data_IF_225362203076
#
_entry.id   IF_225362203076
#
_cell.length_a   1.000
_cell.length_b   1.000
_cell.length_c   1.000
_cell.angle_alpha   90.00
_cell.angle_beta   90.00
_cell.angle_gamma   90.00
#
_symmetry.space_group_name_H-M   'P 1'
#
loop_
_entity.id
_entity.type
_entity.pdbx_description
1 polymer ?
#
# COMPACT_ATOMS: atom_id res chain seq x y z
N UNK A 1 18.68 23.65 19.33
CA UNK A 1 18.72 22.24 18.42
C UNK A 1 17.57 20.98 18.33
N UNK A 2 17.38 21.14 17.05
CA UNK A 2 15.97 20.26 17.15
C UNK A 2 16.14 18.35 17.23
N UNK A 3 15.05 18.30 17.49
CA UNK A 3 15.35 17.21 18.02
C UNK A 3 13.61 16.40 17.81
N UNK A 4 13.73 15.21 17.41
CA UNK A 4 12.56 14.33 17.19
C UNK A 4 11.72 14.15 18.99
N UNK A 5 10.52 14.00 18.37
CA UNK A 5 9.72 13.71 19.93
C UNK A 5 9.44 12.25 20.44
N UNK A 6 10.31 11.52 19.27
CA UNK A 6 10.28 9.45 19.72
C UNK A 6 11.78 9.35 19.58
N UNK A 7 11.82 8.20 20.39
CA UNK A 7 12.86 7.61 20.50
C UNK A 7 13.29 6.92 18.90
N UNK A 8 14.32 6.83 18.14
CA UNK A 8 14.94 6.00 16.81
C UNK A 8 15.86 5.37 16.99
N UNK A 9 15.81 3.64 15.97
CA UNK A 9 17.16 2.80 16.09
C UNK A 9 16.90 2.85 14.68
N UNK A 10 18.35 1.63 14.47
CA UNK A 10 18.46 1.58 12.85
C UNK A 10 17.63 0.65 12.40
N UNK A 11 17.30 1.05 10.96
CA UNK A 11 16.14 0.60 10.46
C UNK A 11 14.70 1.10 10.64
N UNK A 12 14.47 1.53 11.78
CA UNK A 12 13.24 2.40 11.47
C UNK A 12 13.04 3.89 10.47
N UNK A 13 11.93 3.59 10.12
CA UNK A 13 11.51 4.76 9.03
C UNK A 13 11.52 6.11 9.49
N UNK A 14 11.81 7.53 9.01
CA UNK A 14 11.09 8.44 9.24
C UNK A 14 10.67 9.14 7.77
N UNK A 15 8.98 9.54 8.24
CA UNK A 15 8.42 10.37 7.05
C UNK A 15 8.81 11.79 7.64
N UNK A 16 9.27 12.65 6.44
CA UNK A 16 9.74 14.00 6.50
C UNK A 16 8.78 14.91 5.97
N UNK A 17 7.89 15.77 6.43
CA UNK A 17 7.14 16.35 5.54
C UNK A 17 6.89 17.98 5.92
N UNK A 18 6.75 18.74 5.11
CA UNK A 18 6.11 19.98 5.15
C UNK A 18 4.84 20.62 3.97
N UNK A 19 4.57 21.31 4.99
CA UNK A 19 2.29 21.36 4.02
C UNK A 19 3.03 22.07 2.69
N UNK A 20 2.09 21.35 2.33
CA UNK A 20 2.90 21.88 0.55
C UNK A 20 3.90 21.20 -0.07
N UNK A 21 5.20 21.13 0.71
CA UNK A 21 6.17 20.61 -0.11
C UNK A 21 6.02 19.31 -0.39
N UNK A 22 7.08 18.82 -1.20
CA UNK A 22 7.49 17.27 -1.19
C UNK A 22 8.13 16.71 0.23
N UNK A 23 6.88 15.56 0.55
CA UNK A 23 7.61 14.68 1.32
C UNK A 23 8.80 13.58 1.62
N UNK A 24 9.48 13.77 2.00
CA UNK A 24 10.92 12.34 1.83
C UNK A 24 10.32 11.60 2.74
N UNK A 25 10.90 10.37 2.56
CA UNK A 25 10.94 9.07 3.35
C UNK A 25 12.67 8.88 3.28
N UNK A 26 12.76 8.38 4.62
CA UNK A 26 14.13 8.36 5.46
C UNK A 26 14.24 6.73 5.70
N UNK A 27 15.48 5.63 5.81
CA UNK A 27 15.30 4.73 6.33
C UNK A 27 16.70 5.20 7.63
N UNK A 28 16.87 4.67 8.58
CA UNK A 28 17.78 5.08 9.87
C UNK A 28 18.81 4.32 9.77
N UNK A 29 20.03 4.18 9.19
CA UNK A 29 21.05 3.85 9.22
C UNK A 29 22.42 3.67 10.57
N UNK A 30 21.75 4.65 11.08
CA UNK A 30 22.52 4.55 12.69
C UNK A 30 22.12 6.01 13.34
N UNK A 31 21.97 5.69 14.89
CA UNK A 31 21.43 7.02 15.81
C UNK A 31 22.49 6.60 16.78
N UNK A 32 23.48 6.74 17.36
CA UNK A 32 24.43 6.73 18.58
C UNK A 32 23.39 7.28 19.62
N UNK A 33 22.37 8.22 19.62
CA UNK A 33 21.33 7.96 20.88
C UNK A 33 20.44 7.34 20.94
N UNK A 34 20.31 6.14 20.17
CA UNK A 34 18.66 5.43 20.48
C UNK A 34 18.06 5.35 21.51
N UNK A 35 18.77 4.69 22.14
CA UNK A 35 17.83 4.70 23.87
C UNK A 35 17.48 6.34 24.42
N UNK A 36 18.02 7.36 24.06
CA UNK A 36 17.11 9.07 24.09
C UNK A 36 15.90 9.12 23.57
N UNK A 37 15.04 9.34 24.52
CA UNK A 37 13.39 9.73 23.51
C UNK A 37 13.37 10.79 22.86
N UNK A 38 14.11 11.45 22.84
CA UNK A 38 14.64 12.93 21.97
C UNK A 38 15.61 12.58 21.78
N UNK A 39 16.15 12.46 20.44
CA UNK A 39 17.39 12.19 19.84
C UNK A 39 17.72 13.41 18.72
N UNK A 40 18.90 14.23 18.61
CA UNK A 40 19.11 14.66 17.91
C UNK A 40 18.90 14.57 16.83
N UNK A 41 18.49 15.88 15.66
CA UNK A 41 18.50 15.14 14.11
C UNK A 41 19.59 15.45 13.60
N UNK A 42 20.96 16.21 14.35
CA UNK A 42 21.86 16.28 13.69
C UNK A 42 23.00 14.90 14.40
N UNK A 43 22.39 14.06 15.16
CA UNK A 43 23.25 12.62 15.17
C UNK A 43 22.18 11.14 14.79
N UNK A 44 21.19 11.82 14.04
CA UNK A 44 21.15 10.54 13.16
C UNK A 44 21.31 10.38 11.97
N UNK A 45 21.96 9.46 11.25
CA UNK A 45 22.39 9.00 10.11
C UNK A 45 21.24 8.71 8.84
N UNK A 46 20.86 8.95 8.12
CA UNK A 46 19.51 8.62 7.58
C UNK A 46 20.21 8.61 5.61
N UNK A 47 19.57 7.58 5.14
CA UNK A 47 19.30 7.51 3.72
C UNK A 47 18.00 7.88 3.08
N UNK A 48 17.72 8.38 2.34
CA UNK A 48 16.18 8.70 1.23
C UNK A 48 16.17 7.42 1.03
N UNK A 49 14.77 6.48 0.91
CA UNK A 49 13.79 5.75 0.12
C UNK A 49 13.15 6.06 -0.25
N UNK A 50 12.44 5.27 -1.20
CA UNK A 50 11.73 5.99 -2.22
C UNK A 50 10.13 5.04 -1.81
N UNK A 51 9.10 5.37 -1.58
CA UNK A 51 7.82 4.93 -1.16
C UNK A 51 7.78 3.70 -2.32
N UNK A 52 7.32 2.55 -2.18
CA UNK A 52 7.09 1.73 -2.98
C UNK A 52 5.60 0.97 -3.13
N UNK A 53 4.93 0.15 -3.74
CA UNK A 53 3.81 -0.71 -3.78
C UNK A 53 3.87 -2.02 -4.52
N UNK A 54 5.14 -2.18 -4.59
CA UNK A 54 5.99 -3.97 -4.59
C UNK A 54 7.45 -3.77 -3.66
N UNK A 55 7.03 -4.96 -3.01
CA UNK A 55 8.17 -4.94 -1.66
C UNK A 55 9.34 -5.25 -2.42
N UNK A 56 9.76 -4.34 -2.65
CA UNK A 56 11.53 -3.97 -3.24
C UNK A 56 12.22 -3.75 -2.72
N UNK A 57 13.64 -4.51 -2.28
CA UNK A 57 14.64 -3.97 -1.46
C UNK A 57 15.07 -2.63 -1.58
N UNK A 58 14.94 -1.52 0.14
CA UNK A 58 15.51 -0.32 -0.49
C UNK A 58 14.17 0.46 -0.25
N UNK A 59 13.05 -0.17 -0.55
CA UNK A 59 11.81 0.70 -0.59
C UNK A 59 11.11 0.46 0.64
N UNK A 60 10.43 1.57 1.12
CA UNK A 60 9.02 1.73 1.92
C UNK A 60 7.95 1.24 1.31
N UNK A 61 7.34 0.46 1.46
CA UNK A 61 5.73 -0.21 1.18
C UNK A 61 4.49 0.61 2.32
N UNK A 62 3.67 1.06 1.18
CA UNK A 62 2.39 0.91 1.97
C UNK A 62 1.94 0.91 3.67
N UNK A 63 1.97 -0.33 3.70
CA UNK A 63 1.40 -0.82 4.82
C UNK A 63 2.26 -0.66 6.51
N UNK A 64 3.46 -0.35 6.26
CA UNK A 64 4.83 0.26 7.23
C UNK A 64 5.82 -0.84 6.89
N UNK A 65 6.92 -1.10 7.84
CA UNK A 65 7.93 -1.67 7.28
C UNK A 65 7.73 -3.15 7.47
N UNK A 66 8.32 -4.03 6.44
CA UNK A 66 10.24 -4.17 6.71
C UNK A 66 10.95 -3.45 4.98
N UNK A 67 12.11 -3.34 5.52
CA UNK A 67 13.21 -2.75 4.74
C UNK A 67 14.13 -3.22 4.62
N UNK A 68 14.28 -4.22 3.58
CA UNK A 68 15.68 -5.36 3.50
C UNK A 68 16.67 -4.52 2.65
N UNK A 69 18.16 -4.82 3.44
CA UNK A 69 19.03 -4.79 2.92
C UNK A 69 19.41 -5.74 1.76
N UNK A 70 20.15 -5.31 0.74
CA UNK A 70 20.79 -6.03 -0.02
C UNK A 70 22.44 -6.01 0.47
N UNK A 71 23.06 -6.89 0.91
CA UNK A 71 24.41 -6.83 1.09
C UNK A 71 24.95 -7.79 -0.83
N UNK A 72 25.57 -6.22 -0.74
CA UNK A 72 25.87 -7.13 -2.41
C UNK A 72 26.64 -8.31 -2.35
N UNK A 73 26.20 -9.45 -3.03
CA UNK A 73 27.07 -10.15 -3.12
C UNK A 73 27.77 -9.30 -4.44
N UNK A 74 28.64 -9.11 -4.21
CA UNK A 74 30.27 -8.64 -5.05
C UNK A 74 30.49 -10.28 -5.55
N UNK A 75 30.04 -10.75 -7.19
CA UNK A 75 30.84 -11.63 -7.76
C UNK A 75 30.70 -11.35 -8.96
N UNK A 76 31.82 -10.41 -9.70
CA UNK A 76 32.12 -10.01 -10.49
C UNK A 76 32.20 -11.05 -11.35
N UNK A 77 31.81 -12.15 -12.18
CA UNK A 77 32.47 -12.02 -13.55
C UNK A 77 31.31 -12.44 -14.88
N UNK A 78 31.10 -11.40 -15.74
CA UNK A 78 31.26 -11.21 -17.04
C UNK A 78 31.30 -10.22 -17.79
N UNK A 79 32.46 -10.26 -18.72
CA UNK A 79 32.84 -9.02 -19.52
C UNK A 79 31.19 -8.83 -20.58
N UNK A 80 30.68 -8.05 -20.66
CA UNK A 80 30.16 -7.77 -22.02
C UNK A 80 29.92 -6.44 -22.18
N UNK A 81 30.65 -5.55 -22.95
CA UNK A 81 30.00 -4.09 -23.37
C UNK A 81 28.69 -3.87 -23.83
N UNK A 82 28.20 -3.35 -23.61
CA UNK A 82 27.37 -2.31 -24.15
C UNK A 82 27.00 -1.03 -23.53
N UNK A 83 27.45 0.10 -23.86
CA UNK A 83 27.13 1.34 -23.82
C UNK A 83 25.45 1.89 -23.20
N UNK A 84 25.02 1.52 -22.37
CA UNK A 84 24.08 2.18 -21.62
C UNK A 84 24.55 3.26 -20.48
N UNK A 85 24.45 4.52 -20.88
CA UNK A 85 24.53 5.11 -19.33
C UNK A 85 23.34 5.39 -18.28
N UNK A 86 23.95 4.63 -17.79
CA UNK A 86 22.91 4.16 -16.47
C UNK A 86 23.61 5.35 -15.22
N UNK A 87 22.64 6.49 -15.21
CA UNK A 87 22.57 7.81 -13.80
C UNK A 87 22.50 6.59 -12.96
N UNK A 88 24.02 6.27 -12.26
CA UNK A 88 23.53 6.29 -10.93
C UNK A 88 23.06 7.13 -10.27
N UNK A 89 21.75 6.92 -9.94
CA UNK A 89 20.97 7.71 -9.09
C UNK A 89 21.46 7.67 -7.26
N UNK A 90 22.71 7.98 -7.45
CA UNK A 90 23.57 8.61 -5.90
C UNK A 90 22.41 7.90 -4.63
N UNK A 91 22.71 7.40 -4.11
CA UNK A 91 21.93 7.39 -2.41
C UNK A 91 22.69 8.14 -2.13
N UNK A 92 21.54 9.26 -1.31
CA UNK A 92 22.81 10.50 -0.71
C UNK A 92 22.16 9.83 0.69
N UNK A 93 23.43 9.55 1.34
CA UNK A 93 23.41 9.70 2.73
C UNK A 93 23.71 10.63 3.47
N UNK A 94 23.04 10.51 4.73
CA UNK A 94 23.40 12.36 5.47
C UNK A 94 22.84 12.23 6.44
N UNK A 95 23.04 13.19 7.79
CA UNK A 95 22.14 13.62 8.89
C UNK A 95 21.15 14.01 8.59
N UNK A 96 20.24 13.69 9.07
CA UNK A 96 18.74 14.11 9.28
C UNK A 96 18.63 15.78 8.99
N UNK A 97 19.19 16.30 9.72
CA UNK A 97 19.78 17.62 9.85
C UNK A 97 19.85 18.38 8.35
N UNK A 98 20.57 17.53 7.75
CA UNK A 98 21.19 18.17 6.55
C UNK A 98 20.12 18.37 5.33
N UNK A 99 19.14 17.22 5.25
CA UNK A 99 17.82 17.57 4.84
C UNK A 99 16.85 18.39 5.45
N UNK A 100 16.56 18.80 6.38
CA UNK A 100 15.85 19.49 7.28
C UNK A 100 16.08 21.09 7.12
N UNK A 101 17.51 21.09 6.21
CA UNK A 101 18.38 22.39 6.15
C UNK A 101 17.41 23.10 4.79
N UNK A 102 17.41 22.07 3.81
CA UNK A 102 16.77 21.93 2.57
C UNK A 102 15.43 23.04 2.49
N UNK A 103 14.86 22.78 3.72
CA UNK A 103 13.62 23.73 3.60
C UNK A 103 13.86 25.12 3.96
N UNK A 104 13.09 25.91 3.58
CA UNK A 104 12.94 27.50 4.28
C UNK A 104 12.83 27.34 5.57
N UNK A 105 13.83 28.48 6.24
CA UNK A 105 14.06 28.70 7.80
C UNK A 105 12.66 29.05 8.63
N UNK A 106 11.56 29.19 7.86
CA UNK A 106 10.24 29.06 8.80
C UNK A 106 9.16 28.59 8.03
N UNK A 107 9.68 27.28 7.58
CA UNK A 107 8.76 26.45 6.91
C UNK A 107 8.20 25.01 8.83
N UNK A 108 7.29 24.98 8.78
CA UNK A 108 6.67 24.07 9.83
C UNK A 108 7.47 22.64 9.35
N UNK A 109 8.13 22.31 9.91
CA UNK A 109 8.81 20.50 9.65
C UNK A 109 8.11 19.57 10.14
N UNK A 110 7.58 18.56 10.04
CA UNK A 110 7.00 17.76 11.07
C UNK A 110 7.49 16.59 10.09
N UNK A 111 7.80 15.51 11.43
CA UNK A 111 8.48 13.89 11.58
C UNK A 111 7.29 12.93 12.10
N UNK A 112 7.36 11.42 11.24
CA UNK A 112 7.30 10.55 11.90
C UNK A 112 7.65 9.44 11.64
N UNK A 113 8.05 8.95 12.62
CA UNK A 113 8.54 7.81 13.20
C UNK A 113 7.89 6.53 12.94
N UNK A 114 8.45 5.68 12.07
CA UNK A 114 7.90 4.60 11.31
C UNK A 114 6.46 5.02 11.39
N UNK A 115 6.28 5.23 10.22
CA UNK A 115 4.49 5.84 9.98
C UNK A 115 3.93 4.70 9.22
N UNK A 116 2.43 4.66 9.90
CA UNK A 116 1.21 3.72 8.82
C UNK A 116 1.27 4.10 7.58
N UNK A 117 0.48 3.11 7.04
CA UNK A 117 -0.07 3.55 5.67
C UNK A 117 -0.79 4.57 5.64
N UNK A 118 -1.90 4.82 6.61
CA UNK A 118 -2.52 5.72 6.39
C UNK A 118 -1.77 6.94 6.06
N UNK A 119 -0.87 7.32 7.04
CA UNK A 119 0.23 8.79 7.36
C UNK A 119 0.84 8.96 5.77
N UNK A 120 1.74 7.54 4.98
CA UNK A 120 2.20 7.43 3.50
C UNK A 120 1.59 7.96 3.17
N UNK A 121 -0.06 7.66 3.12
CA UNK A 121 -1.46 8.23 1.79
C UNK A 121 -1.45 9.14 2.13
N UNK A 122 -1.65 9.75 3.22
CA UNK A 122 -1.54 11.35 3.59
C UNK A 122 -0.65 12.64 3.24
N UNK A 123 0.05 11.68 3.96
CA UNK A 123 1.62 12.97 4.42
C UNK A 123 2.45 12.49 2.71
N UNK A 124 2.75 11.56 2.36
CA UNK A 124 3.74 11.45 1.72
C UNK A 124 2.98 11.77 0.08
N UNK A 125 1.80 10.88 0.04
CA UNK A 125 1.45 11.29 -1.49
C UNK A 125 0.35 11.94 -1.43
N UNK A 126 0.26 12.90 -0.52
CA UNK A 126 -0.99 14.34 -0.24
C UNK A 126 -2.68 13.93 0.23
N UNK A 127 -2.38 12.55 0.41
CA UNK A 127 -4.15 12.11 0.28
C UNK A 127 -4.19 11.66 -1.26
N UNK A 128 -3.35 11.95 -2.26
CA UNK A 128 -3.60 11.37 -3.52
C UNK A 128 -2.67 9.97 -4.18
N UNK A 129 -3.42 8.60 -3.89
CA UNK A 129 -3.39 7.67 -4.45
C UNK A 129 -2.60 7.62 -6.23
N UNK A 130 -1.35 7.49 -6.49
CA UNK A 130 -1.61 7.81 -8.08
C UNK A 130 -1.88 6.44 -9.09
N UNK A 131 -2.83 5.92 -9.05
CA UNK A 131 -3.41 4.54 -9.55
C UNK A 131 -4.80 5.03 -9.21
N UNK A 132 -5.12 5.28 -8.07
CA UNK A 132 -6.98 5.06 -7.65
C UNK A 132 -7.18 6.69 -7.52
N UNK A 133 -6.41 7.49 -7.37
CA UNK A 133 -6.53 9.14 -6.72
C UNK A 133 -7.48 9.08 -5.34
N UNK A 134 -8.33 8.57 -5.18
CA UNK A 134 -8.77 8.27 -3.71
C UNK A 134 -10.13 7.56 -3.81
N UNK A 135 -10.43 6.62 -4.75
CA UNK A 135 -11.67 6.14 -4.69
C UNK A 135 -11.58 4.68 -4.00
N UNK A 136 -9.95 4.21 -3.69
CA UNK A 136 -9.74 2.94 -3.24
C UNK A 136 -10.34 1.63 -3.99
N UNK A 137 -10.25 2.18 -5.69
CA UNK A 137 -10.46 0.79 -6.31
C UNK A 137 -9.55 0.87 -7.39
N UNK A 138 -8.66 -0.65 -7.48
CA UNK A 138 -7.90 -0.29 -8.75
C UNK A 138 -8.57 -1.07 -9.85
N UNK A 139 -8.87 -0.47 -11.17
CA UNK A 139 -8.93 -1.33 -12.31
C UNK A 139 -8.32 -2.43 -12.96
N UNK A 140 -8.13 -3.70 -12.61
CA UNK A 140 -7.31 -4.81 -12.95
C UNK A 140 -7.55 -4.66 -14.73
N UNK A 141 -8.14 -4.41 -15.18
CA UNK A 141 -8.17 -4.81 -17.36
C UNK A 141 -7.45 -3.43 -17.46
N UNK A 142 -7.13 -2.20 -16.92
CA UNK A 142 -6.53 -0.96 -17.23
C UNK A 142 -5.48 -0.92 -16.58
N UNK A 143 -4.59 -1.15 -16.39
CA UNK A 143 -3.31 -1.21 -15.50
C UNK A 143 -2.39 -2.08 -15.83
N UNK A 144 -1.32 -2.18 -16.20
CA UNK A 144 -0.18 -3.32 -16.30
C UNK A 144 1.02 -3.11 -15.19
N UNK A 145 0.76 -1.99 -14.47
CA UNK A 145 1.62 -2.11 -13.37
C UNK A 145 2.17 -3.15 -11.82
N UNK A 146 0.98 -4.09 -12.32
CA UNK A 146 0.41 -4.66 -11.19
C UNK A 146 -0.20 -6.07 -11.76
N UNK A 147 0.55 -7.29 -12.41
CA UNK A 147 0.51 -8.47 -13.35
C UNK A 147 -0.40 -9.24 -12.50
N UNK A 148 -0.08 -9.43 -11.39
CA UNK A 148 -0.58 -10.45 -10.25
C UNK A 148 -1.97 -10.01 -10.02
N UNK A 149 -2.35 -9.18 -9.69
CA UNK A 149 -3.67 -8.35 -9.85
C UNK A 149 -4.92 -8.39 -11.08
N UNK A 150 -3.83 -8.66 -12.47
CA UNK A 150 -4.78 -8.56 -13.96
C UNK A 150 -6.53 -9.04 -13.63
N UNK A 151 -7.25 -8.91 -14.25
CA UNK A 151 -8.48 -8.73 -13.86
C UNK A 151 -9.38 -8.16 -15.36
N UNK A 152 -10.62 -8.35 -15.26
CA UNK A 152 -12.21 -7.49 -16.07
C UNK A 152 -11.50 -5.88 -15.74
N UNK A 153 -11.89 -5.22 -16.80
CA UNK A 153 -12.28 -4.16 -16.48
C UNK A 153 -13.10 -3.23 -15.43
N UNK A 154 -14.66 -3.97 -14.91
CA UNK A 154 -15.34 -3.71 -14.22
C UNK A 154 -15.42 -4.42 -12.63
N UNK A 155 -14.43 -5.14 -11.67
CA UNK A 155 -13.86 -5.65 -10.99
C UNK A 155 -13.78 -4.71 -9.99
N UNK A 156 -14.48 -4.74 -8.64
CA UNK A 156 -14.15 -3.99 -7.54
C UNK A 156 -13.45 -4.48 -6.93
N UNK A 157 -11.63 -4.36 -7.62
CA UNK A 157 -10.52 -4.71 -6.54
C UNK A 157 -9.86 -3.46 -6.16
N UNK A 158 -9.65 -3.70 -4.86
CA UNK A 158 -8.76 -3.42 -3.51
C UNK A 158 -7.72 -2.86 -4.55
N UNK A 159 -7.44 -1.38 -4.22
CA UNK A 159 -6.14 -0.46 -5.11
C UNK A 159 -5.13 -1.24 -3.69
N UNK A 160 -4.15 -1.87 -4.44
CA UNK A 160 -2.97 -1.91 -3.96
C UNK A 160 -2.38 -1.50 -3.16
N UNK A 161 -2.14 0.32 -3.75
CA UNK A 161 -1.30 1.39 -3.27
C UNK A 161 -1.98 2.30 -1.92
N UNK A 162 -3.33 2.12 -1.85
CA UNK A 162 -3.96 2.92 -0.85
C UNK A 162 -4.57 1.64 0.05
N UNK A 163 -4.71 0.71 -0.31
CA UNK A 163 -5.10 -0.53 0.88
C UNK A 163 -3.93 -1.88 1.68
N UNK A 164 -3.04 -1.51 0.17
CA UNK A 164 -1.95 -2.21 0.73
C UNK A 164 -1.87 -3.15 0.03
N UNK A 165 -0.66 -4.03 -0.60
CA UNK A 165 -0.20 -5.08 -1.89
C UNK A 165 -1.04 -6.37 -1.64
N UNK A 166 -0.97 -6.83 -0.45
CA UNK A 166 -1.05 -8.46 0.26
C UNK A 166 -2.95 -8.16 0.11
N UNK A 167 -3.07 -6.88 0.65
CA UNK A 167 -4.54 -6.76 1.23
C UNK A 167 -5.22 -7.14 -0.08
N UNK A 168 -4.65 -6.11 -0.88
CA UNK A 168 -5.12 -6.28 -2.68
C UNK A 168 -5.37 -7.71 -3.48
N UNK A 169 -3.98 -8.18 -2.69
CA UNK A 169 -3.86 -9.73 -3.20
C UNK A 169 -5.01 -10.97 -2.72
N UNK A 170 -5.13 -10.64 -1.13
CA UNK A 170 -6.07 -11.09 -0.59
C UNK A 170 -7.72 -11.18 -0.74
N UNK A 171 -7.86 -9.73 -1.24
CA UNK A 171 -8.91 -9.11 -1.70
C UNK A 171 -9.49 -10.13 -3.18
N UNK A 172 -8.84 -10.13 -4.40
CA UNK A 172 -8.43 -10.78 -5.48
C UNK A 172 -8.74 -12.04 -5.10
N UNK A 173 -8.25 -12.72 -4.57
CA UNK A 173 -8.70 -14.18 -4.33
C UNK A 173 -10.18 -14.47 -4.00
N UNK A 174 -10.92 -13.61 -2.81
CA UNK A 174 -12.04 -13.60 -2.21
C UNK A 174 -13.26 -13.40 -3.86
N UNK A 175 -12.98 -12.29 -4.09
CA UNK A 175 -13.22 -11.96 -5.59
C UNK A 175 -13.49 -13.01 -6.46
N UNK A 176 -12.63 -13.59 -6.88
CA UNK A 176 -12.44 -14.78 -7.79
C UNK A 176 -13.07 -15.83 -7.10
N UNK A 177 -13.28 -16.41 -5.82
CA UNK A 177 -14.54 -16.84 -5.42
C UNK A 177 -15.77 -17.06 -5.33
N UNK A 178 -16.36 -15.64 -5.68
CA UNK A 178 -17.57 -15.21 -5.60
C UNK A 178 -18.16 -15.74 -6.76
N UNK A 179 -16.98 -15.13 -7.92
CA UNK A 179 -17.01 -15.46 -9.04
C UNK A 179 -17.61 -16.63 -9.73
N UNK A 180 -16.79 -17.52 -9.34
CA UNK A 180 -16.61 -19.13 -9.03
C UNK A 180 -18.26 -19.26 -9.10
N UNK A 181 -18.92 -19.12 -7.83
CA UNK A 181 -20.31 -19.59 -6.94
C UNK A 181 -20.98 -18.52 -7.83
N UNK A 182 -20.94 -17.61 -8.36
CA UNK A 182 -22.07 -16.87 -9.77
C UNK A 182 -22.07 -17.76 -11.11
N UNK A 183 -21.02 -18.23 -11.31
CA UNK A 183 -20.86 -18.99 -12.37
C UNK A 183 -21.47 -20.14 -12.64
N UNK A 184 -21.00 -20.85 -11.14
CA UNK A 184 -22.00 -22.60 -10.86
C UNK A 184 -23.68 -22.07 -10.83
N UNK A 185 -23.94 -21.13 -9.91
CA UNK A 185 -25.38 -20.48 -10.09
C UNK A 185 -25.81 -20.08 -11.31
N UNK A 186 -24.98 -19.68 -12.42
CA UNK A 186 -26.09 -19.12 -13.86
C UNK A 186 -25.76 -20.41 -14.47
N UNK A 187 -25.02 -21.59 -14.20
CA UNK A 187 -25.03 -22.22 -15.04
C UNK A 187 -25.92 -23.88 -14.61
N UNK A 188 -26.53 -23.44 -13.40
CA UNK A 188 -27.35 -24.52 -12.58
C UNK A 188 -26.54 -25.35 -11.89
N UNK A 189 -25.18 -26.03 -11.60
CA UNK A 189 -24.28 -26.69 -11.28
C UNK A 189 -24.60 -26.03 -9.80
N UNK A 190 -25.19 -27.32 -9.51
CA UNK A 190 -25.23 -27.56 -7.58
C UNK A 190 -24.54 -28.62 -7.13
N UNK A 191 -23.70 -27.62 -5.96
CA UNK A 191 -23.10 -28.64 -5.14
C UNK A 191 -23.11 -29.80 -4.49
N UNK A 192 -24.41 -29.73 -4.57
CA UNK A 192 -24.66 -30.55 -3.28
C UNK A 192 -26.44 -31.88 -4.15
N UNK A 193 -25.96 -32.87 -4.37
CA UNK A 193 -26.75 -33.83 -5.04
C UNK A 193 -28.66 -33.73 -5.15
N UNK A 194 -28.70 -33.53 -6.34
CA UNK A 194 -30.43 -33.38 -6.78
C UNK A 194 -30.93 -32.25 -6.12
N UNK A 195 -30.64 -31.79 -5.36
CA UNK A 195 -31.65 -30.71 -4.22
C UNK A 195 -31.24 -29.17 -3.37
N UNK A 196 -29.75 -28.94 -3.84
CA UNK A 196 -29.20 -27.96 -2.99
C UNK A 196 -29.97 -26.70 -3.92
N UNK A 197 -31.28 -26.03 -3.90
CA UNK A 197 -32.12 -24.97 -4.23
C UNK A 197 -30.79 -24.01 -4.35
N UNK A 198 -31.29 -23.17 -5.58
CA UNK A 198 -30.23 -22.25 -6.59
C UNK A 198 -30.41 -21.36 -5.37
N UNK A 199 -31.54 -20.82 -4.34
CA UNK A 199 -31.35 -20.23 -2.79
C UNK A 199 -30.52 -20.37 -2.41
N UNK A 200 -29.85 -21.66 -1.77
CA UNK A 200 -28.97 -21.60 -0.73
C UNK A 200 -27.33 -21.45 -1.29
N UNK A 201 -27.28 -21.59 -2.63
CA UNK A 201 -26.00 -20.95 -3.57
C UNK A 201 -26.18 -19.46 -3.65
N UNK A 202 -27.37 -18.35 -3.73
CA UNK A 202 -27.28 -17.16 -4.00
C UNK A 202 -27.39 -17.05 -2.21
N UNK A 203 -27.83 -17.61 -1.06
CA UNK A 203 -27.44 -17.07 0.23
C UNK A 203 -25.84 -17.45 0.60
N UNK A 204 -25.21 -18.27 -0.12
CA UNK A 204 -23.58 -18.91 0.55
C UNK A 204 -22.77 -17.45 -0.91
N UNK A 205 -23.45 -17.04 -1.52
CA UNK A 205 -22.56 -16.09 -2.19
C UNK A 205 -22.76 -14.64 -1.60
N UNK A 206 -24.17 -14.27 -1.32
CA UNK A 206 -24.25 -12.93 -0.59
C UNK A 206 -23.38 -13.14 0.85
N UNK A 207 -23.47 -14.50 1.98
CA UNK A 207 -22.82 -14.18 2.48
C UNK A 207 -21.07 -13.77 2.58
N UNK A 208 -20.55 -14.81 1.16
CA UNK A 208 -18.86 -14.38 0.71
C UNK A 208 -19.08 -12.74 0.49
N UNK A 209 -20.04 -12.54 -0.19
CA UNK A 209 -19.78 -10.53 -0.74
C UNK A 209 -19.80 -9.92 0.49
N UNK A 210 -20.65 -9.92 1.70
CA UNK A 210 -20.90 -9.62 3.21
C UNK A 210 -19.56 -9.60 3.46
N UNK A 211 -18.95 -11.03 3.68
CA UNK A 211 -17.44 -11.01 4.54
C UNK A 211 -16.65 -10.56 4.05
N UNK A 212 -16.56 -10.74 2.46
CA UNK A 212 -15.52 -9.92 1.70
C UNK A 212 -15.80 -7.95 1.97
N UNK A 213 -17.00 -7.38 1.33
CA UNK A 213 -16.97 -6.12 2.04
C UNK A 213 -16.95 -6.02 3.25
N UNK A 214 -17.20 -6.30 4.54
CA UNK A 214 -17.42 -5.84 5.44
C UNK A 214 -15.48 -6.22 5.78
N UNK A 215 -15.04 -7.19 4.91
CA UNK A 215 -13.32 -6.90 5.43
C UNK A 215 -12.43 -5.63 4.87
N UNK A 216 -13.37 -5.48 3.56
CA UNK A 216 -12.86 -4.14 2.51
C UNK A 216 -12.61 -3.00 3.38
N UNK A 217 -14.06 -2.79 4.09
CA UNK A 217 -14.81 -1.50 4.43
C UNK A 217 -13.38 -1.47 5.74
N UNK A 218 -13.12 -2.37 6.81
CA UNK A 218 -12.51 -1.84 7.83
C UNK A 218 -11.57 -1.68 7.41
N UNK A 219 -10.68 -2.21 6.24
CA UNK A 219 -9.22 -1.43 5.85
C UNK A 219 -9.34 -0.35 4.95
N UNK A 220 -10.59 0.08 4.77
CA UNK A 220 -10.64 1.44 4.51
C UNK A 220 -10.47 2.47 5.56
N UNK A 221 -11.47 1.80 6.67
CA UNK A 221 -11.77 2.86 7.47
C UNK A 221 -9.98 3.54 8.55
N UNK A 222 -9.62 1.77 8.13
CA UNK A 222 -8.14 2.31 9.07
C UNK A 222 -6.84 3.03 7.90
N UNK A 223 -7.23 2.99 6.74
CA UNK A 223 -6.42 3.75 5.85
C UNK A 223 -7.18 5.07 6.05
N UNK A 224 -8.14 5.28 6.83
CA UNK A 224 -8.45 6.82 6.47
C UNK A 224 -9.43 6.93 5.14
N UNK A 225 -9.93 6.37 4.42
CA UNK A 225 -10.86 6.05 3.30
C UNK A 225 -12.39 6.67 3.82
N UNK A 226 -13.23 6.78 2.87
CA UNK A 226 -14.41 6.74 3.07
C UNK A 226 -15.30 5.27 2.88
N UNK A 227 -15.98 4.57 4.27
CA UNK A 227 -16.50 3.65 4.80
C UNK A 227 -17.29 3.41 3.86
N UNK A 228 -17.59 1.53 3.74
CA UNK A 228 -18.89 1.43 2.42
C UNK A 228 -20.33 1.43 3.45
N UNK A 229 -21.54 1.16 2.53
CA UNK A 229 -22.57 0.95 3.23
C UNK A 229 -22.82 -1.07 2.81
N UNK A 230 -22.08 -1.89 3.69
CA UNK A 230 -22.43 -3.16 2.89
C UNK A 230 -23.75 -3.81 2.86
N UNK A 231 -24.58 -3.58 4.20
CA UNK A 231 -26.03 -3.72 3.38
C UNK A 231 -26.36 -3.98 2.63
N UNK A 232 -26.84 -2.32 1.88
CA UNK A 232 -26.65 -1.78 0.36
C UNK A 232 -26.64 -2.79 -0.83
N UNK A 233 -24.98 -2.80 -0.44
CA UNK A 233 -24.57 -3.60 -1.30
C UNK A 233 -24.81 -5.08 -1.57
N UNK A 234 -25.11 -6.15 -0.02
CA UNK A 234 -25.47 -7.39 -0.77
C UNK A 234 -26.78 -7.49 -0.94
N UNK A 235 -27.50 -6.32 -0.35
CA UNK A 235 -29.33 -6.34 -0.76
C UNK A 235 -29.04 -5.76 -2.28
N UNK A 236 -27.86 -5.40 -3.20
CA UNK A 236 -28.71 -5.12 -4.35
C UNK A 236 -27.80 -5.71 -5.13
N UNK A 237 -27.17 -7.15 -4.78
CA UNK A 237 -26.00 -8.00 -5.13
C UNK A 237 -26.40 -8.69 -6.49
N UNK A 238 -28.36 -9.08 -6.30
CA UNK A 238 -28.95 -9.57 -7.34
C UNK A 238 -30.00 -9.08 -8.31
N UNK A 239 -29.90 -7.62 -7.55
CA UNK A 239 -31.02 -7.26 -7.85
C UNK A 239 -30.98 -6.44 -9.36
N UNK A 240 -30.33 -7.03 -9.88
CA UNK A 240 -29.60 -6.58 -11.87
C UNK A 240 -30.87 -7.35 -12.51
N UNK A 241 -31.72 -7.52 -12.39
CA UNK A 241 -32.73 -8.17 -13.16
C UNK A 241 -33.71 -7.80 -13.84
N UNK A 242 -33.86 -6.91 -13.45
CA UNK A 242 -35.76 -6.10 -13.90
C UNK A 242 -35.89 -4.91 -14.13
N UNK A 243 -34.99 -4.68 -15.20
CA UNK A 243 -34.81 -3.45 -16.55
C UNK A 243 -34.49 -4.07 -18.11
N UNK A 244 -34.92 -4.61 -18.23
CA UNK A 244 -35.59 -4.73 -19.83
C UNK A 244 -36.57 -5.53 -20.57
#
# INVERSE_FOLDING_TARGET
MESLDQAVSEGDLILLYVLGQRAFMFLVESCPDSQISNPKISSITVREVKVGYLDEPGRCVVSGPDVYYNEEEDDDTSEDDDSSSEVSYGLTWGRLSMYVARFPADSKIEYRVNPHGRDVLKDYWRGKCPFCQTLGWYCPGCSWDFPDLRGGCSVDQSCPVCLGYDFAMDDKIRSREVGEYETRLSRGECSFGCYGEPEELKQEILKMVRERYEFIDARRQEMGLSGYDVDDIVESWFADGDDE
#
